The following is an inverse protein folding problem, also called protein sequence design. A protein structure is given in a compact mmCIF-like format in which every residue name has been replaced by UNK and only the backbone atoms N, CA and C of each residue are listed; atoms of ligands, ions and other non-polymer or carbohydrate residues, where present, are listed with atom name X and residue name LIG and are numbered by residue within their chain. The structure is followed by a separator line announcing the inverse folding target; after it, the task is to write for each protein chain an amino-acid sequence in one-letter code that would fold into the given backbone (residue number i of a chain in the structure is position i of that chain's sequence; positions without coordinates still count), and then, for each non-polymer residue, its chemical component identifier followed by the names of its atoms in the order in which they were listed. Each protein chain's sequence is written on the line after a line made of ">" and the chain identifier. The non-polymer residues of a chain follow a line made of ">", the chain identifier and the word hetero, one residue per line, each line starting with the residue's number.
data_IF_086136689939
#
_entry.id   IF_086136689939
#
_cell.length_a   1.000
_cell.length_b   1.000
_cell.length_c   1.000
_cell.angle_alpha   90.00
_cell.angle_beta   90.00
_cell.angle_gamma   90.00
#
_symmetry.space_group_name_H-M   'P 1'
#
loop_
_entity.id
_entity.type
_entity.pdbx_description
1 polymer ?
#
# COMPACT_ATOMS: atom_id res chain seq x y z
N UNK A 1 11.87 8.32 -6.13
CA UNK A 1 10.26 8.31 -7.03
C UNK A 1 9.45 8.40 -5.96
N UNK A 2 7.84 9.18 -6.16
CA UNK A 2 6.94 8.92 -5.22
C UNK A 2 5.55 8.05 -6.13
N UNK A 3 5.20 7.39 -5.51
CA UNK A 3 3.91 6.70 -5.75
C UNK A 3 2.62 7.01 -5.45
N UNK A 4 1.53 7.08 -6.18
CA UNK A 4 0.46 7.64 -5.19
C UNK A 4 -0.48 7.18 -6.38
N UNK A 5 -2.00 6.66 -5.72
CA UNK A 5 -3.28 6.44 -6.06
C UNK A 5 -3.67 7.53 -7.56
N UNK A 6 -4.78 7.33 -7.89
CA UNK A 6 -5.52 8.22 -8.63
C UNK A 6 -6.55 9.60 -7.94
N UNK A 7 -6.27 9.19 -6.65
CA UNK A 7 -7.19 10.59 -5.67
C UNK A 7 -5.68 11.54 -5.83
N UNK A 8 -5.11 11.37 -5.68
CA UNK A 8 -3.57 12.15 -5.62
C UNK A 8 -3.22 13.19 -6.73
N UNK A 9 -3.93 12.76 -8.13
CA UNK A 9 -3.56 13.51 -9.15
C UNK A 9 -3.79 14.78 -8.91
N UNK A 10 -2.52 15.75 -8.80
CA UNK A 10 -3.03 17.71 -8.64
C UNK A 10 -1.87 17.59 -9.29
N UNK A 11 -2.02 18.93 -10.25
CA UNK A 11 -0.76 19.56 -11.41
C UNK A 11 0.19 20.19 -10.76
N UNK A 12 -0.72 21.06 -9.50
CA UNK A 12 0.01 21.91 -8.71
C UNK A 12 1.40 21.41 -7.71
N UNK A 13 0.93 19.87 -7.28
CA UNK A 13 1.44 19.08 -6.25
C UNK A 13 3.04 18.18 -7.20
N UNK A 14 2.06 18.11 -8.39
CA UNK A 14 3.21 16.97 -9.68
C UNK A 14 4.16 18.25 -9.99
N UNK A 15 4.09 19.51 -10.30
CA UNK A 15 5.16 20.67 -10.61
C UNK A 15 6.07 20.79 -9.76
N UNK A 16 5.61 20.97 -7.99
CA UNK A 16 6.16 21.33 -7.31
C UNK A 16 6.95 20.38 -6.64
N UNK A 17 6.82 18.58 -6.36
CA UNK A 17 7.46 17.76 -6.39
C UNK A 17 8.77 17.03 -7.40
N UNK A 18 8.63 17.69 -8.74
CA UNK A 18 9.35 17.51 -9.66
C UNK A 18 10.25 18.65 -9.73
N UNK A 19 10.11 19.86 -9.69
CA UNK A 19 11.26 21.20 -9.19
C UNK A 19 11.83 20.29 -8.09
N UNK A 20 11.35 19.68 -6.86
CA UNK A 20 12.55 19.05 -6.08
C UNK A 20 13.33 17.71 -6.44
N UNK A 21 13.01 17.30 -7.86
CA UNK A 21 14.01 16.23 -8.31
C UNK A 21 13.06 15.12 -7.90
N UNK A 22 11.96 14.60 -7.99
CA UNK A 22 11.08 13.66 -7.57
C UNK A 22 10.50 13.15 -9.07
N UNK A 23 10.41 11.93 -8.96
CA UNK A 23 9.52 11.31 -10.54
C UNK A 23 8.68 10.75 -10.10
N UNK A 24 7.45 11.19 -10.57
CA UNK A 24 6.57 11.38 -10.25
C UNK A 24 5.58 9.87 -10.96
N UNK A 25 4.85 9.08 -10.03
CA UNK A 25 4.39 7.37 -10.07
C UNK A 25 3.15 7.87 -9.73
N UNK A 26 2.55 8.74 -10.15
CA UNK A 26 1.15 8.65 -9.40
C UNK A 26 -0.21 8.20 -10.73
N UNK A 27 -1.29 7.17 -10.70
CA UNK A 27 -1.98 6.76 -11.14
C UNK A 27 -2.72 8.15 -12.03
N UNK A 28 -3.26 7.72 -13.32
CA UNK A 28 -4.27 8.65 -14.01
C UNK A 28 -5.18 8.35 -13.77
N UNK A 29 -6.17 9.63 -13.27
CA UNK A 29 -7.45 9.23 -13.13
C UNK A 29 -8.23 9.10 -14.80
N UNK A 30 -9.24 8.72 -14.46
CA UNK A 30 -10.53 9.07 -15.98
C UNK A 30 -11.18 9.96 -15.53
N UNK A 31 -12.08 10.49 -16.90
CA UNK A 31 -13.32 11.38 -15.80
C UNK A 31 -14.42 10.64 -17.03
N UNK A 32 -15.61 10.96 -16.55
CA UNK A 32 -16.67 10.59 -17.26
C UNK A 32 -16.92 10.18 -18.63
N UNK A 33 -16.20 11.53 -19.47
CA UNK A 33 -16.19 12.16 -20.49
C UNK A 33 -14.94 11.79 -21.04
N UNK A 34 -13.48 11.38 -20.59
CA UNK A 34 -12.36 10.83 -20.64
C UNK A 34 -12.29 9.72 -20.65
N UNK A 35 -12.32 8.27 -20.52
CA UNK A 35 -11.82 7.05 -19.57
C UNK A 35 -10.32 7.35 -19.95
N UNK A 36 -9.65 6.26 -19.41
CA UNK A 36 -8.55 6.18 -19.50
C UNK A 36 -7.96 5.39 -21.02
N UNK A 37 -7.19 5.80 -21.18
CA UNK A 37 -6.45 5.02 -22.75
C UNK A 37 -5.74 3.30 -22.01
N UNK A 38 -5.66 2.14 -22.99
CA UNK A 38 -4.92 1.22 -22.18
C UNK A 38 -3.51 1.35 -21.61
N UNK A 39 -2.65 2.33 -22.53
CA UNK A 39 -1.63 3.09 -22.11
C UNK A 39 -1.50 3.59 -21.12
N UNK A 40 -2.19 4.22 -20.66
CA UNK A 40 -2.65 4.55 -19.09
C UNK A 40 -2.79 3.86 -18.23
N UNK A 41 -4.25 2.75 -18.67
CA UNK A 41 -4.03 1.31 -18.03
C UNK A 41 -3.11 0.77 -17.30
N UNK A 42 -1.98 0.12 -18.51
CA UNK A 42 -1.10 -0.06 -18.54
C UNK A 42 -0.34 0.33 -17.41
N UNK A 43 0.47 1.72 -17.51
CA UNK A 43 1.25 2.07 -17.13
C UNK A 43 0.06 2.41 -15.36
N UNK A 44 -0.57 2.86 -15.11
CA UNK A 44 -1.64 2.45 -13.84
C UNK A 44 -1.50 1.20 -13.20
N UNK A 45 -1.32 0.02 -13.57
CA UNK A 45 -1.11 -1.49 -13.08
C UNK A 45 0.57 -1.31 -12.69
N UNK A 46 1.53 -0.74 -13.69
CA UNK A 46 3.01 -0.88 -13.33
C UNK A 46 2.83 -0.02 -11.63
N UNK A 47 2.24 0.98 -11.77
CA UNK A 47 2.04 2.19 -10.75
C UNK A 47 1.44 0.86 -8.91
N UNK A 48 0.83 0.48 -9.71
CA UNK A 48 -0.48 -0.63 -8.50
C UNK A 48 0.38 -1.76 -7.87
N UNK A 49 1.26 -2.32 -8.66
CA UNK A 49 1.96 -3.42 -8.55
C UNK A 49 2.87 -3.48 -7.13
N UNK A 50 3.61 -2.54 -6.66
CA UNK A 50 4.15 -2.35 -5.49
C UNK A 50 3.41 -2.26 -3.98
N UNK A 51 2.52 -1.46 -4.89
CA UNK A 51 1.22 -0.92 -3.81
C UNK A 51 0.28 -1.93 -3.34
N UNK A 52 0.28 -3.05 -4.06
CA UNK A 52 -0.36 -4.20 -3.91
C UNK A 52 0.36 -4.96 -2.69
N UNK A 53 1.64 -5.20 -2.75
CA UNK A 53 2.26 -5.79 -1.67
C UNK A 53 2.15 -5.02 -0.28
N UNK A 54 1.88 -3.80 -0.43
CA UNK A 54 1.65 -2.77 1.04
C UNK A 54 0.23 -3.70 1.39
N UNK A 55 -1.00 -3.46 0.89
CA UNK A 55 -2.08 -3.61 0.84
C UNK A 55 -2.71 -5.05 1.39
N UNK A 56 -1.91 -6.07 1.09
CA UNK A 56 -1.35 -7.37 1.67
C UNK A 56 -1.32 -7.48 2.67
N UNK A 57 -0.56 -6.26 3.36
CA UNK A 57 -0.40 -6.56 4.68
C UNK A 57 -1.71 -5.62 5.93
N UNK A 58 -2.30 -4.75 5.22
CA UNK A 58 -3.61 -4.43 5.89
C UNK A 58 -4.59 -5.55 5.65
N UNK A 59 -4.79 -5.99 4.53
CA UNK A 59 -5.55 -7.27 4.51
C UNK A 59 -5.46 -8.58 5.35
N UNK A 60 -4.27 -8.71 5.73
CA UNK A 60 -3.84 -9.94 6.48
C UNK A 60 -4.66 -9.43 8.42
N UNK A 61 -3.87 -8.25 8.35
CA UNK A 61 -4.80 -7.02 9.48
C UNK A 61 -5.79 -7.13 9.49
N UNK A 62 -6.10 -7.38 8.82
CA UNK A 62 -7.83 -7.42 8.72
C UNK A 62 -8.31 -8.23 8.87
N UNK A 63 -7.87 -9.50 8.63
CA UNK A 63 -8.62 -10.99 8.83
C UNK A 63 -7.58 -11.44 10.44
N UNK A 64 -7.19 -10.67 11.35
CA UNK A 64 -6.80 -9.99 12.36
C UNK A 64 -7.98 -9.72 13.52
N UNK A 65 -8.81 -9.45 12.98
CA UNK A 65 -9.83 -8.58 13.33
C UNK A 65 -9.51 -7.09 13.34
N UNK A 66 -9.04 -6.48 12.25
CA UNK A 66 -7.74 -5.30 12.40
C UNK A 66 -7.96 -4.78 13.32
N UNK A 67 -8.46 -3.29 13.39
CA UNK A 67 -8.39 -2.14 14.64
C UNK A 67 -9.82 -2.64 15.93
N UNK A 68 -10.51 -3.74 16.05
CA UNK A 68 -11.35 -4.33 17.29
C UNK A 68 -10.22 -4.76 17.90
N UNK A 69 -10.57 -3.95 19.48
CA UNK A 69 -9.22 -4.31 20.54
C UNK A 69 -11.22 -4.47 21.67
N UNK A 70 -10.60 -5.04 22.49
CA UNK A 70 -10.85 -5.77 23.97
C UNK A 70 -10.69 -5.29 24.95
N UNK A 71 -9.51 -4.83 25.22
CA UNK A 71 -8.73 -4.79 26.47
C UNK A 71 -8.87 -3.57 26.71
N UNK A 72 -9.11 -3.12 28.34
CA UNK A 72 -8.72 -1.61 29.11
C UNK A 72 -7.79 -1.56 29.05
N UNK A 73 -7.35 -0.27 28.65
CA UNK A 73 -5.87 0.32 29.23
C UNK A 73 -5.22 0.69 27.97
N UNK A 74 -4.37 1.56 27.69
CA UNK A 74 -3.46 1.53 26.31
C UNK A 74 -2.31 0.49 26.62
N UNK A 75 -1.94 0.24 27.56
CA UNK A 75 -0.83 -0.72 27.24
C UNK A 75 -1.10 -2.07 26.90
N UNK A 76 -2.51 -2.40 27.40
CA UNK A 76 -3.25 -3.88 26.99
C UNK A 76 -3.31 -3.94 25.44
N UNK A 77 -4.05 -2.89 24.86
CA UNK A 77 -4.29 -2.22 23.45
C UNK A 77 -3.33 -2.22 22.84
N UNK A 78 -2.42 -1.61 23.33
CA UNK A 78 -0.51 -1.63 22.17
C UNK A 78 -0.16 -2.87 22.72
N UNK A 79 0.03 -3.56 23.41
CA UNK A 79 0.63 -5.13 23.65
C UNK A 79 -0.38 -6.11 22.20
N UNK A 80 -1.75 -5.82 22.49
CA UNK A 80 -2.45 -6.69 21.43
C UNK A 80 -2.20 -6.28 20.00
N UNK A 81 -2.25 -5.19 19.39
CA UNK A 81 -2.34 -4.50 18.27
C UNK A 81 -0.75 -4.69 17.93
N UNK A 82 0.61 -4.90 19.01
CA UNK A 82 1.87 -5.88 18.48
C UNK A 82 1.48 -7.15 18.39
N UNK A 83 1.43 -7.74 18.85
CA UNK A 83 1.24 -9.24 19.09
C UNK A 83 0.21 -9.57 17.38
N UNK A 84 -0.44 -9.04 17.35
CA UNK A 84 -1.31 -8.75 15.64
C UNK A 84 -0.23 -8.94 14.52
N UNK A 85 0.36 -7.48 14.95
CA UNK A 85 1.13 -7.62 13.87
C UNK A 85 2.97 -8.37 13.67
N UNK A 86 2.85 -9.07 14.89
CA UNK A 86 4.05 -10.03 14.77
C UNK A 86 3.48 -11.09 14.62
N UNK A 87 2.16 -11.98 14.65
CA UNK A 87 1.78 -13.26 14.26
C UNK A 87 1.81 -13.04 12.96
N UNK A 88 0.98 -11.68 12.06
CA UNK A 88 0.85 -11.26 10.86
C UNK A 88 2.54 -11.67 9.80
N UNK A 89 3.85 -11.06 10.80
CA UNK A 89 5.02 -11.18 10.18
C UNK A 89 5.58 -11.87 10.17
N UNK A 90 5.31 -13.32 11.58
CA UNK A 90 5.57 -14.37 11.03
C UNK A 90 4.80 -15.16 10.36
N UNK A 91 3.52 -15.39 10.18
CA UNK A 91 3.20 -16.40 8.89
C UNK A 91 3.75 -15.92 7.52
N UNK A 92 3.93 -14.04 6.88
CA UNK A 92 4.35 -13.72 6.18
C UNK A 92 5.57 -13.99 5.59
N UNK A 93 6.71 -14.33 6.92
CA UNK A 93 7.65 -15.00 6.82
C UNK A 93 8.14 -16.29 6.11
N UNK A 94 7.10 -17.17 6.68
CA UNK A 94 6.72 -18.62 6.58
C UNK A 94 6.85 -18.67 5.12
N UNK A 95 5.45 -17.76 4.45
CA UNK A 95 5.09 -17.99 3.03
C UNK A 95 6.64 -17.72 2.34
N UNK A 96 7.39 -16.63 2.37
CA UNK A 96 8.45 -15.98 1.88
C UNK A 96 9.86 -17.06 1.24
N UNK A 97 9.58 -17.95 2.89
CA UNK A 97 10.82 -18.33 2.92
C UNK A 97 9.93 -19.95 1.92
N UNK A 98 9.06 -20.25 2.26
CA UNK A 98 8.79 -21.56 1.17
C UNK A 98 8.25 -21.52 -0.56
N UNK A 99 8.21 -19.55 -0.53
CA UNK A 99 8.60 -19.10 -1.83
C UNK A 99 9.52 -18.69 -2.26
N UNK A 100 10.76 -19.89 -1.32
CA UNK A 100 12.25 -19.02 -2.08
C UNK A 100 12.40 -17.70 -2.37
N UNK A 101 11.70 -17.04 -1.66
CA UNK A 101 12.35 -15.33 -1.67
C UNK A 101 13.29 -15.47 -1.08
N UNK A 102 14.59 -14.89 -1.45
CA UNK A 102 15.82 -14.32 -1.18
C UNK A 102 15.10 -12.85 -0.64
N UNK A 103 15.05 -12.29 0.63
CA UNK A 103 15.28 -11.08 0.73
C UNK A 103 16.81 -10.31 0.82
N UNK A 104 16.92 -9.53 0.38
CA UNK A 104 18.09 -8.83 -0.27
C UNK A 104 19.72 -9.78 -0.13
#
# INVERSE_FOLDING_TARGET
>A
DVYADKGYVNYKREERLTGQGYRMHIQRKGSKDKPISEAQQRRNRRIASPRARVEHVFAGMAQLGGKMLRSIGLARATLQLNWKAAAYNLRRLCYLKEAKFSAF
#
